data_IF_353765613094
#
_entry.id   IF_353765613094
#
_cell.length_a   1.000
_cell.length_b   1.000
_cell.length_c   1.000
_cell.angle_alpha   90.00
_cell.angle_beta   90.00
_cell.angle_gamma   90.00
#
_symmetry.space_group_name_H-M   'P 1'
#
loop_
_entity.id
_entity.type
_entity.pdbx_description
1 polymer ?
#
# COMPACT_ATOMS: atom_id res chain seq x y z
N UNK A 1 3.71 7.04 -0.27
CA UNK A 1 2.78 8.21 -0.48
C UNK A 1 2.49 7.61 -1.78
N UNK A 2 0.98 7.95 -2.25
CA UNK A 2 0.57 7.98 -3.33
C UNK A 2 0.05 9.30 -3.60
N UNK A 3 0.36 9.99 -5.39
CA UNK A 3 -1.23 10.75 -5.76
C UNK A 3 -2.52 10.38 -6.00
N UNK A 4 -3.35 11.54 -6.20
CA UNK A 4 -4.24 10.84 -7.10
C UNK A 4 -4.88 9.68 -8.26
N UNK A 5 -3.83 9.31 -8.76
CA UNK A 5 -3.71 8.55 -9.98
C UNK A 5 -2.97 7.22 -9.46
N UNK A 6 -3.09 6.87 -8.04
CA UNK A 6 -2.52 6.22 -7.12
C UNK A 6 -0.93 5.72 -7.78
N UNK A 7 -0.05 6.89 -8.20
CA UNK A 7 1.34 6.89 -8.46
C UNK A 7 1.94 7.02 -7.19
N UNK A 8 3.00 6.31 -7.40
CA UNK A 8 4.18 6.48 -6.43
C UNK A 8 4.82 7.62 -6.37
N UNK A 9 4.89 8.62 -5.27
CA UNK A 9 5.28 9.69 -5.43
C UNK A 9 6.19 9.92 -4.74
N UNK A 10 5.85 8.88 -3.54
CA UNK A 10 6.97 8.80 -2.55
C UNK A 10 7.20 7.60 -1.50
N UNK A 11 8.19 6.81 -1.44
CA UNK A 11 8.54 5.49 -0.98
C UNK A 11 9.50 6.25 0.39
N UNK A 12 8.79 5.39 1.69
CA UNK A 12 9.77 5.01 2.36
C UNK A 12 9.57 3.74 3.13
N UNK A 13 10.59 3.46 4.10
CA UNK A 13 10.61 1.90 4.36
C UNK A 13 11.44 0.85 3.57
N UNK A 14 10.94 -0.08 4.22
CA UNK A 14 11.68 -1.61 3.11
C UNK A 14 11.55 -2.19 1.99
N UNK A 15 10.74 -0.77 1.24
CA UNK A 15 10.31 -0.87 -0.23
C UNK A 15 11.47 0.25 -1.15
N UNK A 16 11.44 0.95 -0.40
CA UNK A 16 12.74 2.26 -0.20
C UNK A 16 14.17 1.39 -0.30
N UNK A 17 14.33 0.50 1.08
CA UNK A 17 15.34 0.20 0.96
C UNK A 17 16.29 -1.33 0.02
N UNK A 18 14.94 -2.07 -0.44
CA UNK A 18 14.97 -3.26 -1.34
C UNK A 18 15.03 -2.69 -2.97
N UNK A 19 14.73 -2.06 -3.33
CA UNK A 19 14.37 -1.53 -4.89
C UNK A 19 15.17 -0.21 -5.27
N UNK A 20 16.02 0.13 -3.96
CA UNK A 20 15.96 1.56 -3.95
C UNK A 20 15.15 2.76 -4.61
N UNK A 21 14.81 3.59 -3.62
CA UNK A 21 13.34 4.36 -3.64
C UNK A 21 13.41 5.25 -5.13
N UNK A 22 14.18 5.32 -5.90
CA UNK A 22 13.61 6.08 -7.58
C UNK A 22 13.59 5.11 -8.39
N UNK A 23 13.51 3.84 -7.96
CA UNK A 23 12.95 3.02 -8.82
C UNK A 23 11.15 2.60 -9.20
N UNK A 24 10.76 3.10 -7.35
CA UNK A 24 9.33 2.66 -7.32
C UNK A 24 8.55 4.45 -7.83
N UNK A 25 9.45 5.57 -7.74
CA UNK A 25 8.54 6.65 -8.21
C UNK A 25 8.29 6.68 -9.34
N UNK A 26 7.21 7.29 -9.54
CA UNK A 26 6.46 7.10 -10.74
C UNK A 26 5.87 5.90 -11.17
N UNK A 27 5.86 4.53 -10.63
CA UNK A 27 5.14 3.62 -10.62
C UNK A 27 3.71 3.33 -10.24
N UNK A 28 2.61 3.00 -10.87
CA UNK A 28 1.51 2.76 -10.18
C UNK A 28 1.65 1.76 -8.80
N UNK A 29 0.83 1.76 -7.88
CA UNK A 29 0.77 1.01 -6.43
C UNK A 29 0.82 -0.10 -6.95
N UNK A 30 -0.47 -0.55 -7.98
CA UNK A 30 -0.16 -2.22 -8.25
C UNK A 30 0.49 -2.84 -9.61
N UNK A 31 2.02 -2.11 -10.04
CA UNK A 31 2.99 -2.06 -10.17
C UNK A 31 4.28 -2.64 -9.09
N UNK A 32 3.73 -1.98 -8.44
CA UNK A 32 4.95 -2.36 -6.92
C UNK A 32 4.52 -3.49 -6.35
N UNK A 33 3.20 -3.26 -6.00
CA UNK A 33 2.34 -4.70 -5.27
C UNK A 33 1.69 -5.61 -6.52
N UNK A 34 1.96 -6.39 -6.97
CA UNK A 34 1.24 -7.61 -7.51
C UNK A 34 0.54 -7.96 -6.50
N UNK A 35 -0.58 -7.58 -6.25
CA UNK A 35 -1.86 -8.45 -5.33
C UNK A 35 -2.53 -9.38 -6.20
N UNK A 36 -3.41 -10.11 -5.37
CA UNK A 36 -4.28 -11.13 -6.05
C UNK A 36 -5.64 -10.57 -6.77
N UNK A 37 -5.83 -9.25 -5.45
CA UNK A 37 -6.95 -8.48 -5.78
C UNK A 37 -7.24 -7.20 -6.23
N UNK A 38 -5.88 -6.65 -6.77
CA UNK A 38 -5.19 -5.57 -7.39
C UNK A 38 -6.25 -4.16 -7.14
N UNK A 39 -7.41 -4.50 -7.99
CA UNK A 39 -8.85 -3.69 -8.53
C UNK A 39 -9.00 -3.21 -6.76
N UNK A 40 -9.71 -4.07 -6.08
CA UNK A 40 -9.84 -4.39 -4.69
C UNK A 40 -9.13 -3.50 -4.06
N UNK A 41 -7.84 -3.36 -4.12
CA UNK A 41 -6.82 -2.20 -3.21
C UNK A 41 -7.19 -0.94 -3.71
N UNK A 42 -7.52 -1.07 -5.25
CA UNK A 42 -7.37 0.66 -5.89
C UNK A 42 -7.99 1.02 -5.18
N UNK A 43 -9.60 0.04 -5.49
CA UNK A 43 -10.72 1.04 -5.02
C UNK A 43 -11.05 1.40 -3.47
N UNK A 44 -10.25 0.76 -2.42
CA UNK A 44 -9.81 1.24 -1.08
C UNK A 44 -8.99 2.39 -0.83
N UNK A 45 -7.99 2.41 -2.01
CA UNK A 45 -7.28 3.71 -2.06
C UNK A 45 -7.98 4.88 -2.44
N UNK A 46 -9.16 5.00 -3.55
CA UNK A 46 -9.65 5.67 -4.19
C UNK A 46 -11.04 6.31 -3.25
N UNK A 47 -11.31 4.92 -2.52
CA UNK A 47 -12.47 5.39 -1.66
C UNK A 47 -11.92 6.21 -0.13
N UNK A 48 -10.39 5.75 0.48
CA UNK A 48 -9.83 7.17 1.02
C UNK A 48 -10.01 8.29 0.72
N UNK A 49 -9.44 8.27 -0.69
CA UNK A 49 -8.79 9.61 -1.13
C UNK A 49 -10.16 10.48 -1.00
N UNK A 50 -11.49 9.50 -1.85
CA UNK A 50 -12.87 10.39 -1.79
C UNK A 50 -13.24 10.77 -0.45
N UNK A 51 -13.50 9.76 -0.01
CA UNK A 51 -14.09 9.78 1.42
C UNK A 51 -13.32 10.81 3.04
N UNK A 52 -12.21 9.96 2.54
CA UNK A 52 -11.07 10.71 3.79
C UNK A 52 -11.14 10.01 4.82
N UNK A 53 -12.02 8.76 4.90
CA UNK A 53 -11.87 7.85 5.86
C UNK A 53 -11.21 7.01 5.96
N UNK A 54 -10.06 6.86 7.12
CA UNK A 54 -8.90 5.69 6.61
C UNK A 54 -9.06 3.79 6.32
N UNK A 55 -8.29 3.64 5.99
CA UNK A 55 -8.56 1.90 5.40
C UNK A 55 -7.19 1.28 6.65
N UNK A 56 -7.86 0.40 7.49
CA UNK A 56 -6.46 0.20 8.08
C UNK A 56 -6.50 -1.28 8.47
N UNK A 57 -7.23 -2.27 8.30
CA UNK A 57 -7.32 -3.80 8.77
C UNK A 57 -7.85 -4.56 7.45
N UNK A 58 -7.19 -4.02 6.56
CA UNK A 58 -7.15 -5.04 5.03
C UNK A 58 -5.95 -5.70 4.74
N UNK A 59 -6.40 -6.78 4.67
CA UNK A 59 -5.19 -7.61 4.58
C UNK A 59 -5.22 -8.12 3.19
N UNK A 60 -4.52 -8.23 2.24
CA UNK A 60 -3.93 -8.37 0.69
C UNK A 60 -3.17 -10.16 0.59
N UNK A 61 -3.28 -10.68 -0.08
CA UNK A 61 -2.35 -11.96 -0.56
C UNK A 61 -1.82 -11.18 -1.55
N UNK A 62 0.00 -11.38 -1.69
CA UNK A 62 0.38 -10.97 -3.37
C UNK A 62 2.01 -10.92 -2.91
N UNK A 63 2.94 -10.22 -3.59
CA UNK A 63 4.11 -9.71 -3.67
C UNK A 63 4.71 -8.61 -4.42
N UNK A 64 5.69 -8.28 -3.44
CA UNK A 64 6.01 -7.18 -4.12
C UNK A 64 7.26 -7.42 -5.31
N UNK A 65 6.88 -6.36 -6.31
CA UNK A 65 7.98 -6.55 -7.77
C UNK A 65 9.39 -6.67 -7.37
N UNK A 66 9.89 -7.56 -8.04
CA UNK A 66 11.65 -7.73 -7.73
C UNK A 66 11.76 -9.04 -6.86
N UNK A 67 10.95 -8.95 -6.23
CA UNK A 67 11.00 -10.40 -5.19
C UNK A 67 10.38 -11.38 -5.76
N UNK A 68 11.63 -12.60 -5.26
CA UNK A 68 11.42 -14.10 -5.52
C UNK A 68 11.13 -14.79 -4.56
N UNK A 69 10.04 -16.03 -4.74
CA UNK A 69 9.35 -17.02 -3.33
C UNK A 69 7.91 -16.70 -3.32
N UNK A 70 7.56 -17.29 -2.87
CA UNK A 70 5.91 -17.36 -2.51
C UNK A 70 5.69 -15.82 -2.28
N UNK A 71 3.92 -16.14 -2.29
CA UNK A 71 3.04 -15.04 -2.06
C UNK A 71 3.29 -14.78 -0.56
N UNK A 72 2.98 -13.25 -0.13
CA UNK A 72 3.00 -12.52 1.25
C UNK A 72 1.46 -12.35 1.79
N UNK A 73 1.31 -12.24 2.62
CA UNK A 73 0.19 -11.42 3.23
C UNK A 73 0.72 -9.86 3.63
N UNK A 74 0.25 -8.88 2.99
CA UNK A 74 0.71 -7.43 3.23
C UNK A 74 -0.97 -7.23 4.13
N UNK A 75 -0.81 -6.34 5.12
CA UNK A 75 -1.31 -5.75 5.98
C UNK A 75 -1.61 -4.28 5.39
N UNK A 76 -2.56 -3.54 4.30
CA UNK A 76 -2.40 -2.55 3.85
C UNK A 76 -3.90 -1.46 5.04
N UNK A 77 -2.60 -0.53 5.32
CA UNK A 77 -2.93 0.71 6.14
C UNK A 77 -3.12 1.89 5.38
N UNK A 78 -4.44 2.60 4.97
CA UNK A 78 -4.08 4.21 3.85
C UNK A 78 -5.07 5.03 4.55
N UNK A 79 -4.32 6.33 4.51
CA UNK A 79 -4.74 7.20 5.02
C UNK A 79 -4.40 8.83 4.19
N UNK A 80 -5.70 9.32 4.02
CA UNK A 80 -5.78 10.77 2.84
C UNK A 80 -5.12 11.75 3.73
N UNK A 81 -3.94 12.35 3.01
CA UNK A 81 -3.49 13.35 3.81
C UNK A 81 -4.27 14.81 2.96
N UNK A 82 -4.65 15.15 4.38
CA UNK A 82 -5.12 16.64 3.80
C UNK A 82 -4.32 17.93 4.45
N UNK A 83 -4.70 19.29 4.38
CA UNK A 83 -3.82 20.10 4.65
C UNK A 83 -4.26 20.32 6.22
N UNK A 84 -3.33 21.77 6.88
CA UNK A 84 -4.09 21.73 8.00
C UNK A 84 -5.19 22.43 8.68
N UNK A 85 -6.17 22.48 7.18
CA UNK A 85 -7.57 23.17 7.14
C UNK A 85 -8.90 21.67 7.07
N UNK A 86 -7.98 20.79 6.74
CA UNK A 86 -8.65 18.99 6.99
C UNK A 86 -8.98 19.43 5.38
N UNK A 87 -8.34 19.81 4.24
CA UNK A 87 -8.43 19.87 2.61
C UNK A 87 -7.65 18.97 2.04
N UNK A 88 -8.36 18.13 1.29
CA UNK A 88 -7.61 16.90 0.50
C UNK A 88 -6.18 17.71 -0.35
N UNK A 89 -5.20 17.24 0.05
CA UNK A 89 -3.66 17.53 -0.62
C UNK A 89 -3.87 16.51 -1.99
N UNK A 90 -4.89 15.29 -1.94
CA UNK A 90 -5.09 14.77 -3.46
C UNK A 90 -4.12 13.52 -3.35
N UNK A 91 -3.89 13.02 -2.38
CA UNK A 91 -3.00 11.87 -1.99
C UNK A 91 -3.39 11.36 -0.79
N UNK A 92 -2.55 10.26 -0.67
CA UNK A 92 -2.72 8.55 0.23
C UNK A 92 -1.69 8.30 1.01
N UNK A 93 -1.39 8.00 2.00
CA UNK A 93 -0.40 7.73 2.40
C UNK A 93 -0.77 5.51 2.68
N UNK A 94 -0.21 5.02 1.61
CA UNK A 94 -0.68 3.76 2.21
C UNK A 94 0.73 3.10 2.57
N UNK A 95 0.47 2.25 3.59
CA UNK A 95 1.48 1.69 4.28
C UNK A 95 1.09 0.12 4.27
N UNK A 96 1.92 -0.51 4.13
CA UNK A 96 2.20 -2.07 3.55
C UNK A 96 3.10 -2.53 4.19
N UNK A 97 2.50 -3.30 5.32
CA UNK A 97 3.19 -4.36 6.51
C UNK A 97 3.15 -5.58 5.78
N UNK A 98 4.56 -6.63 6.08
CA UNK A 98 4.39 -8.11 6.07
C UNK A 98 4.14 -8.38 7.07
N UNK A 99 2.44 -9.20 6.95
CA UNK A 99 1.92 -10.32 8.44
C UNK A 99 2.16 -11.66 8.04
N UNK A 100 2.93 -11.87 7.42
CA UNK A 100 2.96 -13.34 6.61
C UNK A 100 3.35 -14.03 8.05
N UNK A 101 4.31 -14.21 9.20
CA UNK A 101 4.87 -14.89 9.66
C UNK A 101 3.85 -14.62 11.31
N UNK A 102 3.08 -13.14 11.26
CA UNK A 102 1.74 -12.90 12.10
C UNK A 102 0.73 -13.91 11.99
N UNK A 103 0.21 -13.81 10.95
CA UNK A 103 -0.95 -15.02 10.67
C UNK A 103 -0.40 -16.42 10.60
N UNK A 104 0.28 -16.73 10.37
CA UNK A 104 1.15 -17.68 10.55
C UNK A 104 1.30 -18.58 11.66
N UNK A 105 1.63 -17.69 12.86
CA UNK A 105 1.48 -17.86 14.27
C UNK A 105 -0.14 -17.75 14.85
N UNK A 106 -1.12 -16.84 14.03
CA UNK A 106 -2.53 -16.72 14.59
C UNK A 106 -2.76 -18.12 14.32
N UNK A 107 -2.87 -18.54 12.99
CA UNK A 107 -3.47 -19.95 12.38
C UNK A 107 -2.94 -21.38 13.62
N UNK A 108 -1.89 -20.85 14.37
CA UNK A 108 -1.18 -22.07 15.12
C UNK A 108 -1.89 -22.18 16.82
N UNK A 109 -2.81 -21.89 16.54
CA UNK A 109 -3.47 -21.98 18.46
C UNK A 109 -4.73 -22.52 17.72
#
# INVERSE_FOLDING_TARGET
MLDDQLTVVRADGPDAAAEGAGHLLGRPFTEVYRLDEPHTAEGLLREVLISGRPATDHVFRGRRAGEEGPDRRFLMQAYRLDDHRGRSLGRVLACMADVTQREKARRRK
#
